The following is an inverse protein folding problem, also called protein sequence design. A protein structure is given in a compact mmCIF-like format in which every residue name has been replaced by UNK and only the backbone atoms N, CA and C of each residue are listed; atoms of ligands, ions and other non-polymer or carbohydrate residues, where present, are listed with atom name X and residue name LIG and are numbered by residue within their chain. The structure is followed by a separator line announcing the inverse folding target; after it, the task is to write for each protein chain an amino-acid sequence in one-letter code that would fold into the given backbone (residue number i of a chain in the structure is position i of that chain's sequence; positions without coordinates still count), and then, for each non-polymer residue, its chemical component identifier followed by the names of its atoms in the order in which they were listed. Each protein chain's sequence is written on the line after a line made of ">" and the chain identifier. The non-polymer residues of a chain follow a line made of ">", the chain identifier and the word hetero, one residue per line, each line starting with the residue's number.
data_IF_634702192928
#
_entry.id   IF_634702192928
#
_cell.length_a   1.000
_cell.length_b   1.000
_cell.length_c   1.000
_cell.angle_alpha   90.00
_cell.angle_beta   90.00
_cell.angle_gamma   90.00
#
_symmetry.space_group_name_H-M   'P 1'
#
loop_
_entity.id
_entity.type
_entity.pdbx_description
1 polymer ?
#
# COMPACT_ATOMS: atom_id res chain seq x y z
N UNK A 1 57.15 -98.79 52.38
CA UNK A 1 56.48 -97.70 52.10
C UNK A 1 55.13 -97.72 51.78
N UNK A 2 54.45 -99.17 51.65
CA UNK A 2 53.21 -99.12 50.96
C UNK A 2 52.00 -99.62 52.41
N UNK A 3 52.51 -99.83 53.42
CA UNK A 3 52.35 -100.51 55.12
C UNK A 3 51.57 -98.64 55.69
N UNK A 4 52.70 -97.58 55.09
CA UNK A 4 52.46 -96.07 55.45
C UNK A 4 51.17 -94.97 55.00
N UNK A 5 50.96 -95.21 54.04
CA UNK A 5 49.18 -95.09 53.52
C UNK A 5 48.62 -95.70 53.33
N UNK A 6 48.00 -97.07 53.40
CA UNK A 6 47.04 -97.70 53.84
C UNK A 6 46.43 -97.13 55.35
N UNK A 7 47.52 -96.94 56.38
CA UNK A 7 47.29 -96.61 57.49
C UNK A 7 46.83 -95.11 57.71
N UNK A 8 47.31 -94.34 56.64
CA UNK A 8 46.55 -92.77 56.38
C UNK A 8 45.08 -92.81 55.50
N UNK A 9 45.51 -93.49 54.81
CA UNK A 9 43.68 -93.52 54.07
C UNK A 9 42.67 -94.53 54.78
N UNK A 10 42.95 -95.26 55.66
CA UNK A 10 41.71 -96.07 56.85
C UNK A 10 41.13 -94.87 58.01
N UNK A 11 43.00 -94.32 58.71
CA UNK A 11 42.43 -93.33 59.27
C UNK A 11 41.75 -92.16 58.90
N UNK A 12 41.87 -91.41 57.70
CA UNK A 12 41.06 -90.50 56.95
C UNK A 12 39.44 -91.29 56.79
N UNK A 13 39.56 -92.22 56.32
CA UNK A 13 38.35 -93.24 55.88
C UNK A 13 37.71 -93.26 57.53
N UNK A 14 38.09 -93.55 58.66
CA UNK A 14 37.43 -93.93 59.99
C UNK A 14 37.34 -92.55 60.53
N UNK A 15 37.90 -91.01 60.09
CA UNK A 15 37.54 -89.67 60.48
C UNK A 15 36.23 -89.43 59.41
N UNK A 16 36.14 -89.68 58.11
CA UNK A 16 35.52 -89.46 57.46
C UNK A 16 33.75 -90.11 57.92
N UNK A 17 34.05 -91.42 58.24
CA UNK A 17 32.71 -92.08 59.22
C UNK A 17 33.01 -91.03 60.05
N UNK A 18 32.86 -90.63 61.01
CA UNK A 18 33.28 -90.32 62.32
C UNK A 18 31.90 -89.96 62.47
N UNK A 19 31.03 -89.74 63.66
CA UNK A 19 29.84 -89.42 64.26
C UNK A 19 29.83 -87.62 64.25
N UNK A 20 31.14 -87.65 64.02
CA UNK A 20 31.98 -86.05 64.32
C UNK A 20 32.24 -85.02 62.97
N UNK A 21 32.26 -85.75 61.85
CA UNK A 21 31.91 -85.59 60.87
C UNK A 21 30.93 -85.60 59.75
N UNK A 22 29.92 -86.21 60.31
CA UNK A 22 28.63 -86.26 60.22
C UNK A 22 27.63 -85.55 60.51
N UNK A 23 27.75 -85.16 61.99
CA UNK A 23 27.38 -83.81 62.76
C UNK A 23 27.99 -82.42 61.87
N UNK A 24 29.22 -82.68 61.63
CA UNK A 24 29.93 -81.38 61.27
C UNK A 24 29.08 -80.93 59.70
N UNK A 25 29.30 -82.32 58.67
CA UNK A 25 28.30 -81.92 58.02
C UNK A 25 26.73 -81.71 58.16
N UNK A 26 26.24 -82.24 58.85
CA UNK A 26 24.73 -81.73 58.86
C UNK A 26 24.56 -80.47 59.62
N UNK A 27 25.37 -79.81 59.87
CA UNK A 27 25.18 -78.33 60.89
C UNK A 27 26.17 -77.66 59.09
N UNK A 28 26.39 -78.23 58.41
CA UNK A 28 26.97 -77.10 57.13
C UNK A 28 25.49 -76.95 56.36
N UNK A 29 25.10 -78.63 56.06
CA UNK A 29 23.76 -78.46 55.88
C UNK A 29 22.59 -77.56 56.30
N UNK A 30 22.28 -77.30 58.09
CA UNK A 30 21.78 -76.85 58.27
C UNK A 30 21.83 -75.31 58.08
N UNK A 31 23.58 -74.98 58.04
CA UNK A 31 23.31 -73.81 57.85
C UNK A 31 23.30 -73.13 56.80
N UNK A 32 23.61 -73.83 55.64
CA UNK A 32 23.46 -73.76 54.18
C UNK A 32 21.99 -73.91 54.10
N UNK A 33 20.73 -74.24 54.37
CA UNK A 33 19.43 -74.27 54.24
C UNK A 33 19.30 -73.00 54.84
N UNK A 34 19.57 -72.79 56.04
CA UNK A 34 19.25 -71.52 56.73
C UNK A 34 19.82 -69.94 56.04
N UNK A 35 21.10 -69.38 55.52
CA UNK A 35 21.08 -69.01 54.70
C UNK A 35 20.46 -68.47 53.06
N UNK A 36 19.86 -70.12 52.19
CA UNK A 36 19.22 -70.47 51.30
C UNK A 36 17.81 -69.95 52.02
N UNK A 37 17.09 -70.08 53.04
CA UNK A 37 15.90 -69.90 53.07
C UNK A 37 15.54 -68.88 53.91
N UNK A 38 16.04 -68.64 55.12
CA UNK A 38 16.21 -67.37 55.75
C UNK A 38 16.61 -66.09 55.35
N UNK A 39 17.17 -65.72 54.33
CA UNK A 39 18.31 -64.79 54.00
C UNK A 39 18.28 -64.83 52.53
N UNK A 40 18.97 -65.58 51.83
CA UNK A 40 18.72 -65.60 50.41
C UNK A 40 16.88 -65.40 49.39
N UNK A 41 16.46 -66.47 50.30
CA UNK A 41 15.09 -66.59 49.44
C UNK A 41 14.06 -65.14 49.65
N UNK A 42 13.76 -65.21 51.11
CA UNK A 42 13.19 -63.75 51.23
C UNK A 42 13.64 -62.43 50.69
N UNK A 43 15.41 -62.43 50.37
CA UNK A 43 15.86 -60.92 50.15
C UNK A 43 15.41 -60.92 48.22
N UNK A 44 15.45 -61.88 47.94
CA UNK A 44 15.09 -61.98 46.33
C UNK A 44 13.64 -61.46 45.72
N UNK A 45 12.53 -61.90 47.24
CA UNK A 45 11.37 -61.94 47.20
C UNK A 45 10.94 -60.53 47.20
N UNK A 46 11.52 -60.03 48.16
CA UNK A 46 11.28 -58.54 48.38
C UNK A 46 11.79 -57.55 47.88
N UNK A 47 13.10 -57.99 47.04
CA UNK A 47 13.54 -57.38 45.36
C UNK A 47 13.06 -57.04 44.38
N UNK A 48 12.30 -58.27 43.95
CA UNK A 48 11.05 -58.24 43.23
C UNK A 48 9.71 -57.78 43.34
N UNK A 49 9.02 -58.09 44.53
CA UNK A 49 8.22 -56.85 44.69
C UNK A 49 8.41 -55.78 44.44
N UNK A 50 9.41 -55.19 45.12
CA UNK A 50 10.10 -53.65 44.81
C UNK A 50 10.45 -53.05 43.75
N UNK A 51 10.81 -53.95 42.38
CA UNK A 51 10.74 -53.94 41.35
C UNK A 51 9.11 -53.70 40.47
N UNK A 52 8.43 -54.12 40.77
CA UNK A 52 7.16 -54.33 40.40
C UNK A 52 6.30 -53.05 40.95
N UNK A 53 6.43 -52.54 42.30
CA UNK A 53 6.28 -51.33 42.99
C UNK A 53 6.59 -50.21 41.98
N UNK A 54 8.46 -49.78 41.84
CA UNK A 54 8.47 -48.69 41.27
C UNK A 54 8.39 -48.79 39.75
N UNK A 55 8.29 -49.67 38.98
CA UNK A 55 8.10 -49.92 37.67
C UNK A 55 5.94 -49.55 36.72
N UNK A 56 5.16 -49.77 38.21
CA UNK A 56 3.81 -49.40 37.68
C UNK A 56 3.97 -47.54 38.22
N UNK A 57 4.78 -47.04 39.49
CA UNK A 57 4.96 -45.42 39.69
C UNK A 57 5.51 -44.74 38.48
N UNK A 58 6.62 -45.56 37.79
CA UNK A 58 7.57 -44.90 36.80
C UNK A 58 6.39 -44.86 35.78
N UNK A 59 5.36 -46.07 35.32
CA UNK A 59 4.50 -45.87 34.15
C UNK A 59 3.36 -45.04 34.16
N UNK A 60 2.52 -44.49 35.44
CA UNK A 60 2.09 -43.50 35.84
C UNK A 60 2.32 -42.18 36.03
N UNK A 61 3.49 -42.06 36.37
CA UNK A 61 4.19 -40.33 35.88
C UNK A 61 4.44 -40.85 34.67
N UNK A 62 4.49 -41.33 33.74
CA UNK A 62 4.70 -41.34 32.16
C UNK A 62 3.45 -40.70 31.94
N UNK A 63 2.69 -41.60 31.92
CA UNK A 63 1.06 -41.61 31.67
C UNK A 63 0.50 -40.14 31.55
N UNK A 64 0.76 -39.37 33.17
CA UNK A 64 0.27 -38.01 33.52
C UNK A 64 1.20 -37.04 32.74
N UNK A 65 2.39 -37.27 32.19
CA UNK A 65 3.39 -36.46 31.54
C UNK A 65 3.45 -36.81 30.48
N UNK A 66 2.48 -37.41 29.46
CA UNK A 66 2.05 -37.52 28.23
C UNK A 66 0.92 -36.49 28.19
N UNK A 67 -0.71 -36.79 29.27
CA UNK A 67 -1.74 -36.29 29.21
C UNK A 67 -1.29 -34.70 29.38
N UNK A 68 -0.56 -34.44 30.17
CA UNK A 68 -0.44 -33.27 30.21
C UNK A 68 0.43 -32.50 29.24
N UNK A 69 1.80 -33.25 28.64
CA UNK A 69 2.07 -32.53 27.48
C UNK A 69 1.10 -32.45 25.92
N UNK A 70 0.41 -33.39 25.96
CA UNK A 70 -0.66 -33.12 24.84
C UNK A 70 -1.70 -32.09 25.45
N UNK A 71 -1.95 -31.66 26.69
CA UNK A 71 -2.82 -30.43 27.08
C UNK A 71 -2.73 -29.28 26.61
N UNK A 72 -1.15 -29.35 27.73
CA UNK A 72 -0.18 -27.73 27.03
C UNK A 72 -0.63 -27.56 25.08
N UNK A 73 -0.15 -28.90 24.76
CA UNK A 73 -0.04 -28.57 23.01
C UNK A 73 -1.42 -28.00 22.37
N UNK A 74 -2.51 -29.10 23.21
CA UNK A 74 -3.73 -28.13 22.67
C UNK A 74 -4.54 -26.84 23.15
N UNK A 75 -3.88 -26.60 24.49
CA UNK A 75 -4.07 -25.65 24.70
C UNK A 75 -3.20 -24.25 24.10
N UNK A 76 -2.27 -24.24 24.04
CA UNK A 76 -0.90 -23.10 23.50
C UNK A 76 -1.45 -23.23 21.52
N UNK A 77 -2.22 -24.55 20.96
CA UNK A 77 -3.19 -24.53 19.43
C UNK A 77 -4.38 -23.61 19.57
N UNK A 78 -4.94 -24.27 20.46
CA UNK A 78 -6.09 -23.45 20.44
C UNK A 78 -5.88 -21.88 20.75
N UNK A 79 -5.40 -21.56 22.17
CA UNK A 79 -5.41 -19.72 22.10
C UNK A 79 -4.01 -19.05 21.95
N UNK A 80 -3.08 -19.72 21.06
CA UNK A 80 -1.88 -18.61 20.49
C UNK A 80 -2.18 -19.50 19.27
N UNK A 81 -1.89 -20.36 18.64
CA UNK A 81 -2.24 -20.42 16.66
C UNK A 81 -2.98 -20.10 16.39
N UNK A 82 -4.31 -20.50 16.78
CA UNK A 82 -5.52 -20.02 16.14
C UNK A 82 -5.85 -18.50 15.94
N UNK A 83 -5.34 -17.59 16.89
CA UNK A 83 -5.24 -16.31 16.95
C UNK A 83 -4.20 -15.59 16.24
N UNK A 84 -3.05 -15.93 15.92
CA UNK A 84 -2.21 -15.47 15.11
C UNK A 84 -2.87 -15.82 13.89
N UNK A 85 -2.94 -17.10 13.39
CA UNK A 85 -3.61 -17.04 11.90
C UNK A 85 -4.30 -15.76 11.44
N UNK A 86 -5.61 -16.06 12.78
CA UNK A 86 -6.58 -14.72 11.97
C UNK A 86 -5.77 -13.52 11.97
N UNK A 87 -4.74 -13.00 12.70
CA UNK A 87 -3.99 -11.56 12.80
C UNK A 87 -3.28 -11.48 10.42
N UNK A 88 -2.70 -12.79 10.82
CA UNK A 88 -2.05 -13.00 9.19
C UNK A 88 -3.36 -12.79 8.21
N UNK A 89 -4.16 -13.67 8.43
CA UNK A 89 -5.46 -13.30 7.40
C UNK A 89 -5.67 -11.52 7.40
N UNK A 90 -6.39 -11.32 8.84
CA UNK A 90 -6.22 -9.58 8.91
C UNK A 90 -5.29 -8.69 8.44
N UNK A 91 -4.21 -9.32 8.26
CA UNK A 91 -3.17 -8.36 7.75
C UNK A 91 -2.92 -8.60 6.38
N UNK A 92 -3.27 -10.11 5.38
CA UNK A 92 -3.26 -10.32 4.56
C UNK A 92 -4.15 -9.63 3.62
N UNK A 93 -5.91 -9.49 4.08
CA UNK A 93 -6.81 -8.65 3.88
C UNK A 93 -6.45 -6.75 3.77
N UNK A 94 -5.51 -6.75 4.45
CA UNK A 94 -5.35 -5.38 4.47
C UNK A 94 -4.11 -5.36 3.35
N UNK A 95 -3.12 -5.76 3.58
CA UNK A 95 -2.14 -5.77 2.03
C UNK A 95 -2.72 -6.02 0.85
N UNK A 96 -3.96 -6.51 0.78
CA UNK A 96 -4.61 -6.95 -0.53
C UNK A 96 -5.34 -6.01 -0.38
N UNK A 97 -5.44 -4.69 -0.16
CA UNK A 97 -6.23 -3.61 -0.09
C UNK A 97 -8.18 -3.44 0.30
N UNK A 98 -8.19 -4.87 1.26
CA UNK A 98 -9.69 -5.12 1.49
C UNK A 98 -9.52 -4.12 2.59
N UNK A 99 -10.27 -2.95 3.18
CA UNK A 99 -10.29 -2.67 4.18
C UNK A 99 -11.56 -2.54 4.65
N UNK A 100 -12.89 -3.00 4.06
CA UNK A 100 -14.32 -3.19 4.20
C UNK A 100 -14.67 -4.30 4.81
N UNK A 101 -14.11 -5.49 4.87
CA UNK A 101 -14.69 -6.81 5.02
C UNK A 101 -14.39 -6.38 6.90
N UNK A 102 -15.91 -7.05 7.66
CA UNK A 102 -15.97 -7.17 8.68
C UNK A 102 -15.31 -8.65 9.19
N UNK A 103 -14.06 -8.25 9.72
CA UNK A 103 -13.58 -9.30 10.30
C UNK A 103 -13.71 -9.56 11.82
N UNK A 104 -15.52 -10.28 12.11
CA UNK A 104 -16.00 -9.45 13.26
C UNK A 104 -14.87 -11.05 14.83
N UNK A 105 -14.20 -10.68 14.91
CA UNK A 105 -13.35 -11.20 15.90
C UNK A 105 -13.76 -10.80 17.47
N UNK A 106 -14.23 -11.07 18.28
CA UNK A 106 -14.28 -11.04 19.99
C UNK A 106 -13.49 -10.48 20.45
N UNK A 107 -12.57 -9.53 20.51
CA UNK A 107 -11.17 -9.01 21.61
C UNK A 107 -11.66 -8.71 23.05
N UNK A 108 -11.76 -10.47 23.53
CA UNK A 108 -12.17 -10.61 24.80
C UNK A 108 -11.44 -11.02 25.81
N UNK A 109 -9.68 -10.88 25.52
CA UNK A 109 -8.58 -10.76 26.13
C UNK A 109 -7.98 -9.54 26.85
N UNK A 110 -6.97 -10.06 27.76
CA UNK A 110 -6.12 -8.85 28.23
C UNK A 110 -4.86 -8.96 27.58
N UNK A 111 -4.48 -10.07 26.99
CA UNK A 111 -2.93 -10.62 26.04
C UNK A 111 -2.63 -9.51 25.26
N UNK A 112 -0.44 -10.04 25.11
CA UNK A 112 -0.03 -9.07 23.93
C UNK A 112 -1.07 -9.67 22.58
N UNK A 113 -1.86 -10.27 22.51
CA UNK A 113 -1.94 -10.99 21.22
C UNK A 113 -3.28 -10.26 20.86
N UNK A 114 -4.55 -10.52 22.10
CA UNK A 114 -5.72 -9.08 21.72
C UNK A 114 -4.89 -7.62 21.66
N UNK A 115 -4.11 -7.03 22.13
CA UNK A 115 -3.61 -5.84 21.82
C UNK A 115 -2.98 -5.49 20.68
N UNK A 116 -2.38 -6.59 20.30
CA UNK A 116 -1.65 -6.75 19.00
C UNK A 116 -2.84 -6.72 17.89
N UNK A 117 -3.85 -7.59 17.62
CA UNK A 117 -5.31 -7.35 17.28
C UNK A 117 -5.44 -5.84 17.03
N UNK A 118 -6.12 -5.52 17.82
CA UNK A 118 -6.40 -3.97 18.12
C UNK A 118 -5.58 -3.16 17.96
N UNK A 119 -4.47 -3.26 17.80
CA UNK A 119 -3.44 -2.13 16.96
C UNK A 119 -3.62 -2.23 15.26
N UNK A 120 -3.83 -3.82 15.13
CA UNK A 120 -4.31 -3.91 13.35
C UNK A 120 -5.79 -3.36 13.04
N UNK A 121 -6.51 -3.45 14.11
CA UNK A 121 -7.71 -2.89 13.56
C UNK A 121 -7.69 -1.13 13.70
N UNK A 122 -6.66 -0.53 14.25
CA UNK A 122 -6.55 0.86 14.39
C UNK A 122 -5.94 1.34 12.81
N UNK A 123 -5.08 0.05 12.52
CA UNK A 123 -3.96 0.61 11.38
C UNK A 123 -4.94 0.36 10.13
N UNK A 124 -6.15 -0.56 10.14
CA UNK A 124 -7.11 -1.06 9.02
C UNK A 124 -7.93 0.53 9.15
N UNK A 125 -8.85 0.79 10.32
CA UNK A 125 -9.61 1.70 10.72
C UNK A 125 -9.17 3.52 9.98
N UNK A 126 -8.07 3.26 9.92
CA UNK A 126 -6.87 5.30 9.85
C UNK A 126 -6.42 4.99 8.07
N UNK A 127 -6.43 3.95 7.41
CA UNK A 127 -5.91 3.44 6.25
C UNK A 127 -6.96 3.40 5.45
N UNK A 128 -8.49 3.09 5.98
CA UNK A 128 -9.59 3.32 5.63
C UNK A 128 -10.06 4.65 5.10
N UNK A 129 -9.77 5.31 5.81
CA UNK A 129 -10.10 7.08 6.45
C UNK A 129 -8.96 7.57 5.17
N UNK A 130 -8.04 7.06 5.32
CA UNK A 130 -7.19 7.90 4.53
C UNK A 130 -7.27 7.64 3.24
N UNK A 131 -7.38 6.54 2.54
CA UNK A 131 -8.18 6.15 0.94
C UNK A 131 -9.43 6.80 0.52
N UNK A 132 -10.13 6.81 1.72
CA UNK A 132 -11.31 7.53 1.16
C UNK A 132 -11.43 9.19 1.12
N UNK A 133 -10.68 9.70 2.02
CA UNK A 133 -10.19 10.96 2.08
C UNK A 133 -9.53 11.49 0.89
N UNK A 134 -8.28 10.04 0.16
CA UNK A 134 -7.70 10.47 -1.00
C UNK A 134 -8.83 10.23 -2.24
N UNK A 135 -9.67 9.38 -2.42
CA UNK A 135 -10.59 8.95 -3.35
C UNK A 135 -12.11 10.75 -3.49
N UNK A 136 -11.57 11.22 -2.35
CA UNK A 136 -12.91 12.00 -2.29
C UNK A 136 -12.48 13.51 -2.54
N UNK A 137 -10.66 13.97 -2.63
CA UNK A 137 -10.04 14.31 -3.20
C UNK A 137 -9.68 14.19 -4.57
N UNK A 138 -9.63 13.39 -4.78
CA UNK A 138 -9.35 12.93 -6.83
C UNK A 138 -10.85 13.41 -6.99
N UNK A 139 -12.09 13.36 -6.28
CA UNK A 139 -13.58 12.99 -7.36
C UNK A 139 -13.54 14.73 -7.14
N UNK A 140 -12.71 15.49 -6.14
CA UNK A 140 -13.23 16.83 -5.80
C UNK A 140 -12.14 17.59 -7.18
N UNK A 141 -10.90 17.04 -7.32
CA UNK A 141 -9.87 17.51 -8.65
C UNK A 141 -10.65 16.87 -9.43
N UNK A 142 -11.09 16.39 -10.36
CA UNK A 142 -11.93 15.56 -11.53
C UNK A 142 -12.96 17.00 -11.72
N UNK A 143 -13.71 16.72 -10.70
CA UNK A 143 -14.83 18.32 -10.69
C UNK A 143 -14.09 19.53 -11.26
N UNK A 144 -13.64 20.05 -10.78
CA UNK A 144 -12.43 20.97 -10.91
C UNK A 144 -11.77 21.41 -12.11
N UNK A 145 -11.34 20.51 -12.54
CA UNK A 145 -10.61 19.81 -13.93
C UNK A 145 -11.73 20.01 -15.14
N UNK A 146 -12.75 19.36 -14.80
CA UNK A 146 -14.01 19.93 -15.77
C UNK A 146 -14.43 20.90 -16.08
N UNK A 147 -14.63 21.97 -14.90
CA UNK A 147 -14.98 22.77 -15.01
C UNK A 147 -13.76 23.90 -15.28
N UNK A 148 -12.27 23.87 -15.73
CA UNK A 148 -11.17 24.03 -15.56
C UNK A 148 -11.30 23.92 -17.64
N UNK A 149 -11.99 23.05 -17.81
CA UNK A 149 -11.63 22.54 -19.09
C UNK A 149 -12.75 23.30 -20.21
N UNK A 150 -14.08 23.11 -19.43
CA UNK A 150 -15.24 23.96 -20.06
C UNK A 150 -15.28 25.60 -19.96
N UNK A 151 -14.52 26.33 -19.06
CA UNK A 151 -13.93 27.51 -19.22
C UNK A 151 -12.99 27.49 -19.81
N UNK A 152 -12.15 27.29 -20.70
CA UNK A 152 -10.80 26.88 -21.16
C UNK A 152 -11.38 27.00 -22.83
N UNK A 153 -13.13 26.07 -22.84
CA UNK A 153 -13.13 26.45 -24.02
C UNK A 153 -14.14 27.72 -24.75
N UNK A 154 -15.04 28.11 -23.55
CA UNK A 154 -15.85 29.46 -23.47
C UNK A 154 -14.38 30.45 -23.90
N UNK A 155 -13.49 30.59 -23.21
CA UNK A 155 -12.32 31.78 -23.41
C UNK A 155 -11.60 31.96 -25.18
N UNK A 156 -11.60 30.41 -25.16
CA UNK A 156 -11.04 29.95 -26.98
C UNK A 156 -12.48 30.34 -27.71
N UNK A 157 -13.53 30.44 -27.39
CA UNK A 157 -14.50 30.39 -28.31
C UNK A 157 -14.60 32.42 -28.29
N UNK A 158 -14.80 32.66 -27.16
CA UNK A 158 -14.30 34.20 -27.38
C UNK A 158 -13.38 35.55 -27.62
N UNK A 159 -12.29 34.45 -27.40
CA UNK A 159 -10.44 34.59 -28.84
C UNK A 159 -10.74 34.41 -29.76
N UNK A 160 -11.73 33.14 -30.37
CA UNK A 160 -12.07 33.80 -31.80
C UNK A 160 -12.44 34.83 -32.38
N UNK A 161 -13.97 35.03 -31.74
CA UNK A 161 -15.03 35.55 -31.61
C UNK A 161 -14.09 36.93 -31.90
N UNK A 162 -13.35 37.65 -30.98
CA UNK A 162 -12.23 38.93 -30.72
C UNK A 162 -11.63 38.86 -31.60
N UNK A 163 -11.07 37.78 -32.08
CA UNK A 163 -9.87 37.80 -33.49
C UNK A 163 -11.20 38.08 -34.73
N UNK A 164 -12.17 37.84 -35.04
CA UNK A 164 -12.95 37.93 -36.06
C UNK A 164 -13.21 39.55 -35.71
N UNK A 165 -13.86 39.54 -34.98
CA UNK A 165 -14.18 41.41 -34.82
C UNK A 165 -13.08 42.34 -35.03
N UNK A 166 -11.64 42.15 -34.65
CA UNK A 166 -10.42 42.57 -34.94
C UNK A 166 -10.40 42.66 -36.30
N UNK A 167 -10.64 41.73 -37.26
CA UNK A 167 -10.32 41.49 -38.77
C UNK A 167 -11.31 42.17 -39.49
N UNK A 168 -12.50 42.64 -38.79
CA UNK A 168 -14.06 43.20 -39.34
C UNK A 168 -13.53 44.53 -39.63
N UNK A 169 -12.80 44.97 -38.32
CA UNK A 169 -12.26 46.09 -37.72
C UNK A 169 -11.31 46.59 -39.25
N UNK A 170 -10.06 45.66 -38.77
CA UNK A 170 -9.14 46.49 -39.99
C UNK A 170 -9.61 46.27 -41.04
N UNK A 171 -10.56 45.47 -41.73
CA UNK A 171 -11.50 45.54 -43.31
C UNK A 171 -12.08 47.05 -43.44
N UNK A 172 -12.48 47.21 -42.23
CA UNK A 172 -13.49 48.47 -41.78
C UNK A 172 -12.37 49.81 -41.97
N UNK A 173 -10.68 49.68 -41.79
CA UNK A 173 -10.30 51.16 -41.08
C UNK A 173 -9.23 50.98 -43.12
N UNK A 174 -9.38 49.88 -43.61
CA UNK A 174 -8.79 50.21 -44.67
C UNK A 174 -9.99 50.44 -46.09
N UNK A 175 -10.91 50.12 -45.60
CA UNK A 175 -11.72 50.52 -46.75
C UNK A 175 -12.09 52.79 -46.38
N UNK A 176 -12.17 52.42 -45.18
CA UNK A 176 -12.15 54.33 -44.76
C UNK A 176 -10.54 54.52 -45.49
N UNK A 177 -9.61 54.29 -45.24
CA UNK A 177 -8.39 54.54 -45.35
C UNK A 177 -8.54 54.74 -47.24
N UNK A 178 -9.19 53.99 -47.94
CA UNK A 178 -9.71 54.16 -49.52
C UNK A 178 -10.52 55.38 -49.91
N UNK A 179 -11.65 55.43 -49.05
CA UNK A 179 -12.32 56.45 -48.85
C UNK A 179 -11.79 57.88 -49.04
N UNK A 180 -10.99 57.77 -47.61
CA UNK A 180 -10.12 59.23 -47.66
C UNK A 180 -9.39 59.44 -48.84
N UNK A 181 -8.67 58.75 -49.04
CA UNK A 181 -7.59 58.31 -50.50
C UNK A 181 -8.24 59.49 -51.35
N UNK A 182 -9.56 58.52 -51.82
CA UNK A 182 -10.71 59.07 -52.84
C UNK A 182 -10.81 60.54 -52.70
N UNK A 183 -11.49 60.92 -51.64
CA UNK A 183 -11.80 62.14 -50.74
C UNK A 183 -10.76 63.33 -51.68
N UNK A 184 -9.17 62.90 -50.65
CA UNK A 184 -8.61 63.77 -51.02
C UNK A 184 -7.96 64.11 -52.29
N UNK A 185 -8.05 62.70 -53.31
CA UNK A 185 -8.23 63.28 -54.58
C UNK A 185 -9.14 63.95 -55.27
N UNK A 186 -10.00 63.51 -55.24
CA UNK A 186 -11.65 64.36 -55.47
C UNK A 186 -11.51 66.17 -55.04
N UNK A 187 -11.25 66.54 -54.01
CA UNK A 187 -10.45 67.46 -54.00
C UNK A 187 -9.35 68.60 -54.74
N UNK A 188 -8.31 67.44 -54.93
CA UNK A 188 -7.28 68.09 -55.59
C UNK A 188 -7.50 68.61 -56.60
N UNK A 189 -8.45 67.68 -57.67
CA UNK A 189 -9.10 67.51 -58.96
C UNK A 189 -10.29 68.74 -58.82
N UNK A 190 -10.65 68.50 -58.00
CA UNK A 190 -11.80 70.03 -57.68
C UNK A 190 -10.96 71.36 -57.52
N UNK A 191 -9.84 71.38 -57.24
CA UNK A 191 -8.96 72.51 -56.50
C UNK A 191 -8.35 72.63 -58.44
N UNK A 192 -7.97 72.07 -58.85
CA UNK A 192 -7.70 72.27 -60.01
C UNK A 192 -8.32 72.86 -61.06
N UNK A 193 -9.49 72.26 -61.34
CA UNK A 193 -10.86 72.09 -61.98
C UNK A 193 -11.22 74.41 -61.41
N UNK A 194 -11.24 74.47 -60.66
CA UNK A 194 -11.45 75.58 -60.01
C UNK A 194 -10.68 76.75 -60.52
N UNK A 195 -8.79 76.33 -59.97
CA UNK A 195 -8.09 77.51 -60.93
C UNK A 195 -7.89 77.38 -62.40
N UNK A 196 -8.01 76.50 -63.12
CA UNK A 196 -8.52 76.47 -64.38
C UNK A 196 -9.71 77.76 -64.86
N UNK A 197 -11.18 76.95 -64.30
CA UNK A 197 -12.30 77.85 -64.47
C UNK A 197 -11.79 79.87 -64.07
N UNK A 198 -10.99 80.10 -62.89
CA UNK A 198 -10.59 81.20 -62.25
C UNK A 198 -9.68 81.73 -63.59
N UNK A 199 -8.90 80.96 -64.04
CA UNK A 199 -8.61 81.56 -65.26
C UNK A 199 -8.73 81.51 -66.72
N UNK A 200 -9.83 80.93 -66.96
CA UNK A 200 -10.67 81.44 -68.32
C UNK A 200 -12.11 82.75 -67.75
N UNK A 201 -11.87 82.55 -66.44
CA UNK A 201 -12.72 83.81 -65.77
C UNK A 201 -11.82 85.10 -65.65
N UNK A 202 -10.69 85.53 -66.07
CA UNK A 202 -9.80 86.16 -65.75
C UNK A 202 -9.65 86.97 -67.35
N UNK A 203 -9.08 85.43 -67.72
CA UNK A 203 -9.02 85.90 -69.92
C UNK A 203 -10.67 86.18 -70.13
N UNK A 204 -11.67 86.18 -69.73
CA UNK A 204 -13.26 86.19 -70.26
C UNK A 204 -13.19 87.85 -70.06
N UNK A 205 -12.23 87.99 -68.71
CA UNK A 205 -12.39 89.93 -68.33
C UNK A 205 -11.78 90.66 -68.64
N UNK A 206 -10.82 89.92 -69.49
CA UNK A 206 -9.97 90.57 -70.17
C UNK A 206 -10.38 90.92 -71.75
N UNK A 207 -10.98 89.81 -72.55
CA UNK A 207 -12.19 89.97 -73.77
C UNK A 207 -13.49 90.87 -73.43
N UNK A 208 -13.71 91.06 -72.32
CA UNK A 208 -15.14 92.09 -71.94
C UNK A 208 -14.63 93.43 -71.76
N UNK A 209 -13.23 93.58 -70.88
CA UNK A 209 -12.57 94.86 -71.14
C UNK A 209 -11.78 95.35 -72.72
N UNK A 210 -11.57 94.81 -73.67
CA UNK A 210 -11.40 94.98 -74.57
C UNK A 210 -12.35 95.53 -75.69
N UNK A 211 -13.73 94.42 -75.24
CA UNK A 211 -15.01 94.80 -75.99
C UNK A 211 -15.78 96.50 -75.85
N UNK A 212 -15.37 96.90 -74.50
CA UNK A 212 -15.89 97.79 -73.87
C UNK A 212 -15.09 99.08 -74.16
N UNK A 213 -12.99 99.02 -74.11
CA UNK A 213 -12.02 99.67 -75.17
C UNK A 213 -13.11 99.93 -76.97
N UNK A 214 -13.10 98.75 -77.44
CA UNK A 214 -13.42 99.17 -78.84
C UNK A 214 -15.13 99.35 -79.30
N UNK A 215 -15.99 99.34 -78.02
CA UNK A 215 -17.11 100.60 -77.92
C UNK A 215 -17.21 101.92 -77.50
N UNK A 216 -15.70 102.32 -77.03
CA UNK A 216 -15.43 103.59 -77.11
C UNK A 216 -15.18 104.07 -77.77
N UNK A 217 -14.30 103.69 -78.47
CA UNK A 217 -13.44 103.76 -79.47
C UNK A 217 -14.33 104.23 -81.27
N UNK A 218 -15.33 103.17 -81.66
CA UNK A 218 -16.42 103.05 -81.78
C UNK A 218 -17.38 104.67 -81.53
N UNK A 219 -17.79 104.97 -80.64
CA UNK A 219 -18.61 106.19 -79.76
C UNK A 219 -17.37 107.32 -80.27
N UNK A 220 -16.66 107.47 -79.79
CA UNK A 220 -15.36 108.72 -80.11
C UNK A 220 -14.93 108.95 -81.60
N UNK A 221 -15.32 107.92 -82.47
CA UNK A 221 -14.99 108.35 -83.62
C UNK A 221 -16.48 108.39 -83.92
N UNK A 222 -17.39 108.05 -83.89
CA UNK A 222 -18.89 108.72 -84.03
C UNK A 222 -19.18 109.56 -83.69
N UNK A 223 -18.77 110.74 -82.63
CA UNK A 223 -18.48 111.75 -82.22
C UNK A 223 -17.67 112.96 -82.96
N UNK A 224 -16.43 112.21 -83.59
CA UNK A 224 -15.71 113.32 -84.43
C UNK A 224 -16.22 113.02 -85.92
N UNK A 225 -17.68 113.11 -86.42
CA UNK A 225 -18.01 112.92 -87.28
C UNK A 225 -19.45 113.87 -87.27
#
# INVERSE_FOLDING_TARGET
>A
MQYLNERNTNAIRLILKSPANDNFTNSLYEATDFITDDVVNPSVIEAEDNYHEMLWIASLFMGIFLIFTTLVLFWIRKHIIVRINQMIEYQEAIASGDLISRIDHDITGRNEIDQLMLGLQQMRARLKEMVSAIRNSSTTIYSGVQEIAAGNNDLSSRTEEQASALEETASSMEQLTATVRNNTESAREVTQLVMSTADIAVQGGEHSNKMVMTMTDIADRSQNW
#
